data_IF_885614302418
#
_entry.id   IF_885614302418
#
_cell.length_a   1.000
_cell.length_b   1.000
_cell.length_c   1.000
_cell.angle_alpha   90.00
_cell.angle_beta   90.00
_cell.angle_gamma   90.00
#
_symmetry.space_group_name_H-M   'P 1'
#
loop_
_entity.id
_entity.type
_entity.pdbx_description
1 polymer ?
#
# COMPACT_ATOMS: atom_id res chain seq x y z
N UNK A 1 4.10 -13.69 -29.33
CA UNK A 1 4.01 -14.43 -28.06
C UNK A 1 5.37 -14.26 -27.12
N UNK A 2 5.63 -14.07 -26.29
CA UNK A 2 7.34 -14.25 -25.59
C UNK A 2 6.95 -14.17 -24.34
N UNK A 3 6.83 -15.61 -24.09
CA UNK A 3 7.20 -16.01 -22.64
C UNK A 3 8.40 -15.45 -21.88
N UNK A 4 8.51 -13.86 -21.65
CA UNK A 4 9.62 -13.67 -20.80
C UNK A 4 9.23 -14.01 -19.36
N UNK A 5 9.34 -15.07 -18.58
CA UNK A 5 9.39 -15.39 -17.86
C UNK A 5 9.52 -14.37 -16.44
N UNK A 6 8.76 -12.99 -15.92
CA UNK A 6 8.97 -12.57 -15.17
C UNK A 6 9.33 -12.26 -14.01
N UNK A 7 10.33 -11.97 -14.13
CA UNK A 7 11.67 -12.42 -13.00
C UNK A 7 11.25 -11.94 -11.53
N UNK A 8 10.65 -10.61 -11.92
CA UNK A 8 9.95 -9.92 -10.76
C UNK A 8 9.08 -10.92 -10.10
N UNK A 9 7.92 -11.40 -10.41
CA UNK A 9 7.43 -12.66 -9.92
C UNK A 9 8.09 -13.10 -9.09
N UNK A 10 9.12 -14.05 -9.94
CA UNK A 10 9.18 -15.43 -8.89
C UNK A 10 10.18 -15.00 -7.84
N UNK A 11 10.90 -13.64 -8.34
CA UNK A 11 11.43 -12.74 -6.95
C UNK A 11 10.93 -12.80 -6.31
N UNK A 12 9.46 -12.31 -6.19
CA UNK A 12 8.70 -11.65 -5.11
C UNK A 12 7.49 -12.90 -4.53
N UNK A 13 7.92 -14.55 -4.88
CA UNK A 13 7.27 -15.79 -5.03
C UNK A 13 7.58 -15.85 -2.89
N UNK A 14 6.69 -16.21 -1.66
CA UNK A 14 7.24 -16.05 -1.03
C UNK A 14 7.78 -17.50 -0.42
N UNK A 15 7.72 -18.46 -1.56
CA UNK A 15 9.04 -19.70 -1.37
C UNK A 15 10.25 -19.48 -1.40
N UNK A 16 10.32 -19.11 -3.02
CA UNK A 16 11.59 -18.47 -3.07
C UNK A 16 12.28 -17.65 -1.92
N UNK A 17 11.77 -16.70 -1.74
CA UNK A 17 12.38 -15.85 -0.49
C UNK A 17 12.54 -16.29 0.20
N UNK A 18 11.85 -16.95 1.13
CA UNK A 18 12.26 -18.12 2.34
C UNK A 18 13.26 -18.72 1.89
N UNK A 19 13.72 -19.48 1.18
CA UNK A 19 14.71 -20.54 0.48
C UNK A 19 15.70 -20.02 0.68
N UNK A 20 15.55 -18.41 -0.59
CA UNK A 20 16.72 -17.64 -0.99
C UNK A 20 17.66 -17.38 0.58
N UNK A 21 16.92 -16.29 1.16
CA UNK A 21 16.99 -15.84 3.04
C UNK A 21 17.42 -16.88 3.36
N UNK A 22 17.17 -17.97 3.54
CA UNK A 22 17.72 -18.95 4.24
C UNK A 22 19.46 -19.49 3.71
N UNK A 23 19.16 -19.91 2.33
CA UNK A 23 20.38 -19.99 1.63
C UNK A 23 21.95 -19.05 1.82
N UNK A 24 21.19 -17.96 1.66
CA UNK A 24 22.04 -16.89 2.23
C UNK A 24 23.03 -16.72 3.67
N UNK A 25 21.77 -16.98 4.68
CA UNK A 25 22.14 -17.04 6.27
C UNK A 25 23.57 -18.75 5.59
N UNK A 26 23.41 -19.84 5.01
CA UNK A 26 23.97 -20.87 5.13
C UNK A 26 25.28 -20.39 4.97
N UNK A 27 25.26 -19.22 3.47
CA UNK A 27 26.09 -19.13 2.85
C UNK A 27 26.98 -18.12 3.11
N UNK A 28 26.44 -17.35 4.03
CA UNK A 28 27.40 -16.71 5.18
C UNK A 28 27.80 -17.57 5.96
N UNK A 29 27.29 -18.11 6.81
CA UNK A 29 27.95 -18.66 7.95
C UNK A 29 29.02 -19.71 7.71
N UNK A 30 29.09 -20.40 6.35
CA UNK A 30 29.78 -21.42 6.17
C UNK A 30 31.35 -20.84 4.89
N UNK A 31 30.74 -19.12 4.79
CA UNK A 31 32.11 -18.14 4.41
C UNK A 31 32.79 -18.32 5.54
N UNK A 32 31.82 -18.08 7.19
CA UNK A 32 33.00 -17.60 7.80
C UNK A 32 34.06 -19.06 8.31
N UNK A 33 32.90 -19.95 8.35
CA UNK A 33 33.43 -21.27 8.72
C UNK A 33 35.03 -21.69 7.80
N UNK A 34 34.95 -20.91 6.75
CA UNK A 34 36.75 -21.12 6.09
C UNK A 34 37.56 -19.36 6.11
N UNK A 35 37.27 -18.48 6.19
CA UNK A 35 37.74 -17.66 6.85
C UNK A 35 38.47 -17.61 7.65
N UNK A 36 37.78 -17.94 9.49
CA UNK A 36 38.31 -17.57 10.81
C UNK A 36 38.52 -18.68 11.02
N UNK A 37 40.03 -19.43 11.42
CA UNK A 37 40.33 -20.53 11.93
C UNK A 37 39.87 -20.79 13.46
N UNK A 38 39.31 -20.08 14.37
CA UNK A 38 38.62 -20.15 15.36
C UNK A 38 37.19 -20.61 15.82
N UNK A 39 36.35 -20.22 14.28
CA UNK A 39 35.16 -20.74 14.62
C UNK A 39 35.10 -22.04 13.78
N UNK A 40 34.05 -22.88 13.90
CA UNK A 40 33.61 -24.19 13.36
C UNK A 40 32.24 -24.71 13.35
N UNK A 41 31.96 -24.46 12.03
CA UNK A 41 30.18 -24.80 11.83
C UNK A 41 29.62 -25.88 12.93
N UNK A 42 31.05 -27.11 12.76
CA UNK A 42 30.65 -28.47 13.29
C UNK A 42 30.56 -28.79 15.33
N UNK A 43 30.78 -27.51 15.70
CA UNK A 43 30.85 -26.95 17.40
C UNK A 43 29.63 -26.91 17.75
N UNK A 44 28.39 -26.67 17.22
CA UNK A 44 27.35 -26.81 18.09
C UNK A 44 26.79 -27.98 17.35
N UNK A 45 26.28 -28.70 16.43
CA UNK A 45 25.92 -30.06 15.82
C UNK A 45 26.57 -31.11 17.22
N UNK A 46 27.96 -31.08 17.28
CA UNK A 46 28.56 -31.85 18.40
C UNK A 46 28.42 -31.79 19.52
N UNK A 47 28.24 -30.67 20.54
CA UNK A 47 27.75 -30.13 21.48
C UNK A 47 26.03 -30.65 21.38
N UNK A 48 25.20 -30.37 20.72
CA UNK A 48 24.00 -31.04 20.79
C UNK A 48 23.97 -32.82 21.03
N UNK A 49 24.75 -33.23 19.99
CA UNK A 49 24.93 -35.03 19.69
C UNK A 49 25.42 -35.51 20.97
N UNK A 50 26.78 -34.48 21.87
CA UNK A 50 27.15 -35.18 22.96
C UNK A 50 26.26 -35.29 24.23
N UNK A 51 25.09 -33.92 24.23
CA UNK A 51 24.23 -33.62 24.94
C UNK A 51 23.19 -34.60 25.13
N UNK A 52 22.87 -35.52 24.02
CA UNK A 52 21.86 -35.80 23.79
C UNK A 52 22.34 -37.27 24.09
N UNK A 53 23.51 -37.74 23.70
CA UNK A 53 24.09 -39.28 24.09
C UNK A 53 24.44 -39.19 25.41
N UNK A 54 24.95 -38.29 26.14
CA UNK A 54 24.99 -38.38 27.38
C UNK A 54 24.60 -37.32 28.65
N UNK A 55 23.56 -36.57 27.94
CA UNK A 55 23.01 -35.42 28.87
C UNK A 55 23.77 -34.48 29.25
N UNK A 56 23.93 -33.43 29.71
CA UNK A 56 24.60 -32.41 29.96
C UNK A 56 26.00 -32.63 30.17
N UNK A 57 26.43 -33.69 31.11
CA UNK A 57 27.88 -34.47 30.86
C UNK A 57 28.56 -34.42 29.74
N UNK A 58 27.81 -34.84 28.80
CA UNK A 58 28.93 -34.71 27.22
C UNK A 58 28.56 -33.50 26.75
N UNK A 59 28.43 -32.57 26.82
CA UNK A 59 28.36 -31.29 26.60
C UNK A 59 29.24 -30.84 27.31
N UNK A 60 29.61 -30.93 28.46
CA UNK A 60 30.50 -30.62 29.55
C UNK A 60 32.10 -31.04 29.09
N UNK A 61 32.57 -31.93 28.71
CA UNK A 61 33.51 -32.84 28.35
C UNK A 61 34.02 -32.37 26.53
N UNK A 62 33.06 -31.28 25.99
CA UNK A 62 33.24 -30.82 25.00
C UNK A 62 33.80 -29.13 25.23
N UNK A 63 33.52 -28.71 26.18
CA UNK A 63 33.60 -27.71 26.41
C UNK A 63 34.67 -26.95 27.23
N UNK A 64 35.92 -28.27 28.02
CA UNK A 64 36.99 -28.11 28.45
C UNK A 64 38.48 -27.32 27.41
N UNK A 65 37.97 -27.45 26.59
CA UNK A 65 38.76 -27.03 25.03
C UNK A 65 38.34 -25.34 25.32
N UNK A 66 39.71 -24.74 25.16
CA UNK A 66 39.25 -23.31 25.19
C UNK A 66 39.25 -22.68 23.87
N UNK A 67 39.65 -23.65 22.87
CA UNK A 67 38.40 -23.20 20.90
C UNK A 67 36.90 -23.00 21.23
N UNK A 68 36.59 -24.31 22.42
CA UNK A 68 34.86 -23.70 22.08
C UNK A 68 34.06 -23.16 22.23
N UNK A 69 34.70 -22.43 23.32
CA UNK A 69 33.92 -21.26 23.93
C UNK A 69 34.25 -20.46 23.27
N UNK A 70 35.20 -20.27 22.65
CA UNK A 70 35.41 -19.08 21.70
C UNK A 70 34.51 -18.78 20.03
N UNK A 71 34.53 -20.53 19.41
CA UNK A 71 33.63 -20.84 18.38
C UNK A 71 32.20 -21.00 18.79
N UNK A 72 31.74 -20.44 20.17
CA UNK A 72 30.30 -20.59 20.60
C UNK A 72 30.28 -19.37 20.57
N UNK A 73 30.75 -18.54 21.20
CA UNK A 73 30.63 -16.96 20.98
C UNK A 73 30.63 -16.39 19.57
N UNK A 74 31.36 -16.91 18.39
CA UNK A 74 31.87 -16.65 17.14
C UNK A 74 30.56 -16.91 16.21
N UNK A 75 29.95 -18.11 16.60
CA UNK A 75 28.66 -18.44 16.46
C UNK A 75 27.29 -17.77 16.27
N UNK A 76 27.50 -16.96 17.29
CA UNK A 76 26.57 -16.22 18.13
C UNK A 76 26.70 -14.91 17.42
N UNK A 77 27.55 -14.33 16.71
CA UNK A 77 27.74 -12.87 16.31
C UNK A 77 27.86 -13.22 14.69
N UNK A 78 28.34 -14.43 13.85
CA UNK A 78 28.21 -14.53 12.34
C UNK A 78 26.59 -15.14 12.07
N UNK A 79 26.06 -15.62 13.06
CA UNK A 79 24.44 -15.73 13.11
C UNK A 79 24.00 -14.40 13.10
N UNK A 80 24.21 -13.79 13.74
CA UNK A 80 23.26 -12.30 13.73
C UNK A 80 23.57 -11.47 12.66
N UNK A 81 25.36 -11.77 12.14
CA UNK A 81 25.25 -10.86 11.06
C UNK A 81 24.85 -11.45 9.65
N UNK A 82 24.87 -12.73 9.59
CA UNK A 82 24.25 -13.40 8.57
C UNK A 82 22.81 -13.50 8.30
N UNK A 83 22.32 -13.45 9.16
CA UNK A 83 20.44 -12.54 9.42
C UNK A 83 20.72 -11.84 9.20
N UNK A 84 21.09 -9.95 9.92
CA UNK A 84 21.43 -9.23 9.26
C UNK A 84 21.25 -9.06 7.42
N UNK A 85 22.75 -9.21 6.73
CA UNK A 85 22.63 -9.48 5.43
C UNK A 85 21.68 -10.40 4.77
N UNK A 86 20.96 -11.02 5.40
CA UNK A 86 20.02 -11.54 4.59
C UNK A 86 19.07 -10.43 4.62
N UNK A 87 18.69 -10.07 6.13
CA UNK A 87 17.53 -8.97 5.84
C UNK A 87 17.82 -8.01 4.52
N UNK A 88 19.12 -7.78 4.98
CA UNK A 88 19.42 -6.49 3.81
C UNK A 88 19.32 -6.82 2.52
N UNK A 89 19.99 -7.87 2.00
CA UNK A 89 19.54 -8.19 0.55
C UNK A 89 18.09 -9.18 0.14
N UNK A 90 17.64 -9.63 1.28
CA UNK A 90 16.39 -9.73 0.63
C UNK A 90 14.99 -9.05 1.21
N UNK A 91 14.95 -7.95 1.76
CA UNK A 91 13.75 -7.21 1.91
C UNK A 91 14.14 -5.71 1.75
N UNK A 92 15.82 -4.90 2.34
CA UNK A 92 16.02 -4.03 1.75
C UNK A 92 16.12 -3.40 0.38
N UNK A 93 16.96 -4.23 0.22
CA UNK A 93 17.57 -4.32 -1.43
C UNK A 93 16.17 -4.29 -2.18
N UNK A 94 15.49 -5.54 -2.20
CA UNK A 94 14.12 -5.50 -2.94
C UNK A 94 13.48 -4.58 -2.85
N UNK A 95 13.31 -3.75 -1.94
CA UNK A 95 12.13 -2.73 -1.60
C UNK A 95 12.83 -1.44 -2.10
N UNK A 96 14.04 -1.46 -2.17
CA UNK A 96 14.57 -0.15 -3.02
C UNK A 96 14.69 -0.05 -4.14
N UNK A 97 14.95 -1.57 -5.04
CA UNK A 97 14.52 -1.77 -6.30
C UNK A 97 13.32 -1.74 -6.94
N UNK A 98 12.55 -2.12 -5.90
CA UNK A 98 11.31 -1.97 -6.27
C UNK A 98 10.44 -0.45 -6.51
N UNK A 99 10.84 0.35 -5.23
CA UNK A 99 10.80 1.67 -5.00
C UNK A 99 10.97 2.38 -6.45
N UNK A 100 12.46 2.41 -6.63
CA UNK A 100 13.45 3.23 -7.79
C UNK A 100 12.72 2.51 -8.95
N UNK A 101 12.01 1.24 -9.72
CA UNK A 101 11.85 0.57 -10.62
C UNK A 101 10.38 1.60 -10.83
N UNK A 102 9.47 1.64 -9.96
CA UNK A 102 7.71 2.60 -9.77
C UNK A 102 8.31 3.72 -10.12
N UNK A 103 9.10 4.13 -9.66
CA UNK A 103 9.93 5.87 -9.36
C UNK A 103 10.01 6.20 -10.97
N UNK A 104 10.90 5.35 -11.89
CA UNK A 104 10.64 5.24 -13.37
C UNK A 104 10.01 5.10 -14.16
N UNK A 105 8.44 4.52 -13.72
CA UNK A 105 7.54 4.42 -14.32
C UNK A 105 6.47 6.11 -14.17
N UNK A 106 6.89 6.78 -13.31
CA UNK A 106 6.32 7.71 -13.07
C UNK A 106 6.99 9.16 -13.54
N UNK A 107 8.11 9.09 -13.82
CA UNK A 107 9.30 10.31 -14.27
C UNK A 107 8.69 10.33 -15.64
N UNK A 108 7.85 11.03 -16.61
CA UNK A 108 7.31 11.22 -17.51
C UNK A 108 7.89 12.87 -17.61
N UNK A 109 8.79 12.98 -18.51
CA UNK A 109 8.93 14.09 -18.81
C UNK A 109 7.87 14.91 -19.54
N UNK A 110 7.55 16.27 -18.71
CA UNK A 110 6.50 17.12 -19.43
C UNK A 110 5.43 17.28 -18.29
N UNK A 111 5.68 17.34 -17.01
CA UNK A 111 4.76 17.49 -16.10
C UNK A 111 3.23 17.09 -16.12
N UNK A 112 2.46 17.55 -14.84
CA UNK A 112 1.57 17.09 -14.62
C UNK A 112 -0.10 16.55 -15.21
N UNK A 113 -0.13 17.95 -16.58
CA UNK A 113 -0.86 17.25 -17.90
C UNK A 113 -0.19 16.41 -18.44
N UNK A 114 1.23 16.03 -18.84
CA UNK A 114 1.40 15.26 -19.80
C UNK A 114 1.67 13.78 -18.47
N UNK A 115 1.96 13.58 -17.91
CA UNK A 115 1.66 12.44 -17.04
C UNK A 115 0.03 12.21 -16.71
N UNK A 116 -0.87 12.68 -16.70
CA UNK A 116 -2.50 12.71 -17.02
C UNK A 116 -2.59 11.71 -18.10
N UNK A 117 -2.32 12.68 -19.18
CA UNK A 117 -2.21 11.91 -20.38
C UNK A 117 -1.96 10.48 -21.03
N UNK A 118 -0.74 10.31 -20.19
CA UNK A 118 -0.21 8.56 -20.60
C UNK A 118 -0.65 7.74 -19.12
N UNK A 119 -1.59 8.14 -17.99
CA UNK A 119 -1.89 7.51 -17.34
C UNK A 119 -2.33 6.36 -17.39
N UNK A 120 -3.06 6.23 -18.24
CA UNK A 120 -4.30 5.05 -18.20
C UNK A 120 -3.11 3.99 -19.07
N UNK A 121 -2.92 4.65 -20.22
CA UNK A 121 -2.74 3.77 -21.38
C UNK A 121 -0.82 3.20 -21.26
N UNK A 122 -0.10 3.97 -20.37
CA UNK A 122 0.90 3.47 -19.87
C UNK A 122 1.52 3.27 -18.23
N UNK A 123 1.47 4.06 -17.41
CA UNK A 123 1.51 4.14 -15.88
C UNK A 123 0.67 3.00 -15.04
N UNK A 124 -0.78 3.35 -15.27
CA UNK A 124 -1.68 2.48 -14.87
C UNK A 124 -1.41 1.23 -14.67
N UNK A 125 -1.32 0.64 -15.73
CA UNK A 125 -1.06 -0.86 -16.07
C UNK A 125 -0.07 -1.55 -15.43
N UNK A 126 1.31 -0.65 -15.56
CA UNK A 126 2.71 -0.97 -14.92
C UNK A 126 2.86 -1.55 -13.48
N UNK A 127 2.09 -0.02 -12.90
CA UNK A 127 2.06 -0.08 -11.15
C UNK A 127 1.18 -0.71 -10.77
N UNK A 128 -0.39 -1.16 -11.45
CA UNK A 128 -0.74 -2.41 -10.77
C UNK A 128 -0.55 -3.69 -11.21
N UNK A 129 0.15 -3.88 -12.21
CA UNK A 129 1.23 -5.44 -12.40
C UNK A 129 2.20 -5.30 -11.40
N UNK A 130 2.56 -4.71 -10.71
CA UNK A 130 3.65 -4.24 -9.70
C UNK A 130 3.99 -4.91 -8.44
N UNK A 131 4.31 -5.90 -8.19
CA UNK A 131 4.25 -7.09 -7.33
C UNK A 131 3.96 -6.40 -5.25
N UNK A 132 4.67 -5.46 -5.49
CA UNK A 132 4.65 -4.66 -4.07
C UNK A 132 3.64 -4.13 -3.82
N UNK A 133 3.41 -2.75 -5.17
CA UNK A 133 2.53 -1.92 -4.83
C UNK A 133 1.25 -2.44 -5.75
N UNK A 134 1.01 -3.15 -6.36
CA UNK A 134 -0.26 -3.45 -7.41
C UNK A 134 -1.25 -3.17 -6.71
N UNK A 135 -1.36 -3.51 -5.72
CA UNK A 135 -2.83 -3.33 -4.64
C UNK A 135 -3.23 -2.32 -4.21
N UNK A 136 -2.31 -1.78 -3.52
CA UNK A 136 -1.96 -0.30 -3.15
C UNK A 136 -2.34 0.60 -4.21
N UNK A 137 -1.81 0.42 -5.36
CA UNK A 137 -2.01 1.79 -6.56
C UNK A 137 -3.52 1.10 -6.86
N UNK A 138 -4.41 0.17 -6.91
CA UNK A 138 -5.49 0.04 -7.36
C UNK A 138 -5.98 0.86 -6.28
N UNK A 139 -5.70 0.70 -5.08
CA UNK A 139 -6.71 1.53 -3.96
C UNK A 139 -6.66 2.84 -3.96
N UNK A 140 -5.44 3.46 -4.32
CA UNK A 140 -4.98 4.96 -4.41
C UNK A 140 -5.66 4.98 -5.66
N UNK A 141 -5.46 4.57 -6.69
CA UNK A 141 -6.59 4.67 -8.53
C UNK A 141 -7.79 4.94 -8.29
N UNK A 142 -8.76 4.46 -7.84
CA UNK A 142 -9.87 4.57 -6.85
C UNK A 142 -10.01 6.00 -6.41
N UNK A 143 -9.04 6.64 -5.75
CA UNK A 143 -9.10 7.75 -4.90
C UNK A 143 -8.86 9.20 -6.13
N UNK A 144 -8.49 8.90 -7.33
CA UNK A 144 -8.13 10.07 -7.96
C UNK A 144 -9.46 10.56 -9.61
N UNK A 145 -9.46 11.99 -9.05
CA UNK A 145 -10.46 12.63 -9.96
C UNK A 145 -9.67 13.04 -11.40
N UNK A 146 -10.42 12.25 -12.42
CA UNK A 146 -10.28 12.36 -13.59
C UNK A 146 -11.01 13.17 -14.42
N UNK A 147 -11.99 13.94 -14.03
CA UNK A 147 -12.86 14.95 -14.70
C UNK A 147 -12.21 15.75 -15.56
N UNK A 148 -10.72 16.90 -15.43
CA UNK A 148 -10.26 17.31 -15.69
C UNK A 148 -9.18 17.24 -16.61
N UNK A 149 -9.47 15.91 -16.69
CA UNK A 149 -7.99 14.68 -18.22
C UNK A 149 -8.60 15.05 -19.20
N UNK A 150 -9.92 14.90 -19.29
CA UNK A 150 -10.95 14.81 -20.48
C UNK A 150 -10.71 16.72 -21.35
N UNK A 151 -10.41 17.60 -20.56
CA UNK A 151 -10.62 18.93 -20.83
C UNK A 151 -9.08 19.10 -21.24
N UNK A 152 -8.00 18.36 -20.70
CA UNK A 152 -6.56 18.53 -21.13
C UNK A 152 -5.83 19.31 -19.46
N UNK A 153 -6.38 18.86 -19.22
CA UNK A 153 -5.84 19.16 -17.41
C UNK A 153 -5.00 18.50 -16.28
N UNK A 154 -4.67 18.49 -15.02
CA UNK A 154 -4.22 17.52 -14.56
C UNK A 154 -4.51 16.12 -13.84
N UNK A 155 -4.06 15.43 -13.63
CA UNK A 155 -4.33 14.19 -12.56
C UNK A 155 -5.03 14.94 -11.38
N UNK A 156 -5.60 14.47 -10.52
CA UNK A 156 -5.92 15.20 -9.02
C UNK A 156 -5.80 14.11 -8.16
N UNK A 157 -5.22 14.40 -7.19
CA UNK A 157 -5.37 13.24 -5.80
C UNK A 157 -6.29 13.46 -4.92
N UNK A 158 -7.45 13.41 -3.96
CA UNK A 158 -7.94 13.78 -2.59
C UNK A 158 -7.78 13.17 -1.72
N UNK A 159 -6.37 11.96 -1.57
CA UNK A 159 -5.61 11.45 -0.31
C UNK A 159 -4.42 11.31 -0.62
N UNK A 160 -3.27 11.36 0.18
CA UNK A 160 -2.08 11.41 0.28
C UNK A 160 -1.63 10.43 -0.36
N UNK A 161 -0.62 10.35 -0.98
CA UNK A 161 -0.28 8.84 -1.66
C UNK A 161 0.55 8.29 -0.43
N UNK A 162 0.83 9.04 0.48
CA UNK A 162 1.53 8.75 2.09
C UNK A 162 0.52 7.53 2.78
N UNK A 163 -0.42 7.81 2.60
CA UNK A 163 -2.02 6.92 3.22
C UNK A 163 -2.08 6.11 2.52
N UNK A 164 -1.30 5.47 1.80
CA UNK A 164 -1.60 3.75 1.18
C UNK A 164 0.01 3.05 0.88
N UNK A 165 0.79 4.29 0.50
CA UNK A 165 2.26 4.17 0.56
C UNK A 165 3.28 4.22 2.04
N UNK A 166 2.98 3.11 2.65
CA UNK A 166 3.64 3.29 4.10
C UNK A 166 4.37 1.92 4.29
N UNK A 167 5.02 2.42 5.97
CA UNK A 167 6.00 0.93 6.09
C UNK A 167 4.72 -0.37 6.42
N UNK A 168 3.50 0.12 6.99
CA UNK A 168 2.47 -1.04 6.83
C UNK A 168 2.39 -1.94 5.64
N UNK A 169 2.48 -1.59 4.53
CA UNK A 169 2.27 -2.22 3.67
C UNK A 169 3.23 -3.54 3.42
N UNK A 170 4.44 -2.62 3.36
CA UNK A 170 5.68 -3.35 3.11
C UNK A 170 5.66 -4.52 4.54
N UNK A 171 5.36 -4.10 5.87
CA UNK A 171 5.56 -5.40 6.42
C UNK A 171 4.16 -6.40 6.56
N UNK A 172 2.74 -6.23 5.15
CA UNK A 172 1.90 -7.11 5.49
C UNK A 172 2.61 -8.16 4.13
N UNK A 173 3.35 -7.71 3.12
CA UNK A 173 4.14 -8.56 1.98
C UNK A 173 4.86 -9.13 2.75
N UNK A 174 5.87 -8.69 3.95
CA UNK A 174 6.99 -9.12 4.06
C UNK A 174 6.87 -8.64 5.63
N UNK A 175 6.47 -10.26 6.34
CA UNK A 175 6.33 -10.53 7.88
C UNK A 175 7.24 -10.88 7.93
N UNK A 176 8.88 -10.64 7.54
CA UNK A 176 9.73 -10.89 8.55
C UNK A 176 10.41 -9.27 9.16
N UNK A 177 10.42 -8.88 8.14
CA UNK A 177 10.07 -7.29 8.52
C UNK A 177 9.11 -6.80 10.01
N UNK A 178 8.61 -7.36 10.53
CA UNK A 178 7.41 -7.58 11.78
C UNK A 178 8.75 -8.24 12.68
N UNK A 179 9.47 -9.35 12.25
CA UNK A 179 10.00 -10.05 13.03
C UNK A 179 11.56 -9.12 14.15
N UNK A 180 11.75 -8.77 12.21
CA UNK A 180 13.06 -8.18 12.74
C UNK A 180 13.56 -7.70 14.25
N UNK A 181 12.55 -6.63 15.08
CA UNK A 181 12.68 -5.95 15.58
C UNK A 181 12.95 -6.85 17.05
N UNK A 182 12.11 -7.89 17.30
CA UNK A 182 12.45 -8.68 18.25
C UNK A 182 13.42 -9.85 18.39
N UNK A 183 14.36 -10.19 17.23
CA UNK A 183 15.39 -11.04 17.32
C UNK A 183 16.71 -10.26 17.98
N UNK A 184 16.34 -9.46 17.99
CA UNK A 184 17.95 -8.73 18.67
C UNK A 184 17.40 -8.88 20.67
N UNK A 185 15.91 -9.20 21.11
CA UNK A 185 15.12 -9.81 22.12
C UNK A 185 15.94 -10.75 22.46
N UNK A 186 15.99 -12.20 21.42
CA UNK A 186 16.52 -13.07 21.31
C UNK A 186 17.45 -13.97 21.39
N UNK A 187 18.47 -12.69 21.36
CA UNK A 187 20.34 -12.66 21.48
C UNK A 187 20.92 -12.23 22.53
N UNK A 188 20.19 -11.32 23.64
CA UNK A 188 20.13 -11.45 24.84
C UNK A 188 19.63 -12.86 25.40
N UNK A 189 18.09 -13.15 25.41
CA UNK A 189 17.84 -14.42 25.55
C UNK A 189 18.30 -15.69 25.44
N UNK A 190 19.29 -16.06 24.16
CA UNK A 190 19.71 -17.00 24.61
C UNK A 190 21.29 -16.79 25.02
N UNK A 191 21.79 -15.49 25.40
CA UNK A 191 23.56 -15.29 26.13
C UNK A 191 22.89 -15.58 27.95
N UNK A 192 21.93 -15.00 27.91
CA UNK A 192 21.41 -15.34 29.63
C UNK A 192 21.12 -16.54 29.55
N UNK A 193 20.40 -17.55 28.69
CA UNK A 193 20.26 -18.73 28.74
C UNK A 193 21.18 -19.88 28.84
N UNK A 194 22.35 -19.59 28.22
CA UNK A 194 24.00 -20.19 28.02
C UNK A 194 24.62 -19.77 29.76
N UNK A 195 24.20 -18.48 30.02
CA UNK A 195 24.75 -18.25 31.26
C UNK A 195 24.34 -19.04 32.08
N UNK A 196 22.99 -19.15 32.79
CA UNK A 196 22.14 -20.24 33.53
C UNK A 196 23.05 -21.30 33.43
N UNK A 197 23.06 -22.04 32.13
CA UNK A 197 23.18 -23.71 31.69
C UNK A 197 24.88 -23.80 32.63
N UNK A 198 25.56 -22.53 32.07
CA UNK A 198 26.61 -22.66 32.78
C UNK A 198 27.11 -22.58 34.37
N UNK A 199 26.36 -21.64 34.94
CA UNK A 199 25.87 -21.80 36.67
C UNK A 199 25.66 -23.12 36.86
N UNK A 200 24.48 -24.32 36.15
CA UNK A 200 24.64 -25.26 36.66
C UNK A 200 25.53 -26.42 36.15
N UNK A 201 26.31 -26.48 35.54
CA UNK A 201 26.85 -27.24 35.10
C UNK A 201 28.53 -26.84 36.30
N UNK A 202 28.99 -25.19 36.67
CA UNK A 202 29.78 -25.13 37.72
C UNK A 202 29.29 -25.90 38.63
N UNK A 203 28.30 -25.67 39.10
CA UNK A 203 27.64 -25.99 40.71
C UNK A 203 27.47 -27.64 40.46
N UNK A 204 27.59 -28.12 39.57
CA UNK A 204 27.02 -29.77 39.43
C UNK A 204 28.92 -30.31 39.87
N UNK A 205 29.63 -29.58 38.87
CA UNK A 205 30.96 -30.37 39.44
C UNK A 205 31.56 -29.94 40.50
N UNK A 206 31.69 -28.76 41.40
CA UNK A 206 31.90 -28.29 42.70
C UNK A 206 31.06 -29.46 43.63
N UNK A 207 29.83 -29.62 43.51
CA UNK A 207 29.38 -30.85 44.37
C UNK A 207 29.94 -31.95 44.09
N UNK A 208 30.50 -32.47 42.84
CA UNK A 208 31.21 -33.94 42.94
C UNK A 208 32.72 -33.37 43.58
N UNK A 209 33.11 -32.65 43.22
CA UNK A 209 34.79 -32.49 43.82
C UNK A 209 34.83 -32.39 45.63
N UNK A 210 33.69 -31.55 46.09
CA UNK A 210 33.68 -31.42 47.59
C UNK A 210 33.50 -32.73 48.27
N UNK A 211 32.83 -33.93 47.59
CA UNK A 211 32.90 -35.32 47.90
C UNK A 211 34.07 -36.20 47.96
N UNK A 212 35.10 -35.22 47.28
CA UNK A 212 36.94 -35.94 47.39
C UNK A 212 38.12 -35.60 48.60
N UNK A 213 38.57 -36.66 49.06
CA UNK A 213 39.90 -36.22 49.89
C UNK A 213 40.98 -36.00 48.81
N UNK A 214 40.57 -36.05 47.14
CA UNK A 214 42.27 -36.23 46.80
C UNK A 214 42.45 -34.24 46.32
N UNK A 215 43.69 -33.78 47.44
CA UNK A 215 44.13 -32.28 46.77
C UNK A 215 43.96 -32.00 45.05
N UNK A 216 44.19 -33.37 43.90
CA UNK A 216 44.40 -32.80 43.06
C UNK A 216 43.39 -32.56 42.22
N UNK A 217 42.07 -33.78 42.49
CA UNK A 217 40.61 -33.85 42.19
C UNK A 217 40.40 -32.00 42.61
N UNK A 218 40.27 -31.67 44.11
CA UNK A 218 40.08 -30.58 44.04
C UNK A 218 40.19 -29.08 43.14
N UNK A 219 42.18 -29.14 42.88
CA UNK A 219 42.89 -28.62 41.77
C UNK A 219 41.91 -28.36 40.51
N UNK A 220 41.74 -29.51 39.90
CA UNK A 220 41.59 -29.65 38.66
C UNK A 220 39.93 -29.20 38.19
N UNK A 221 38.91 -29.63 39.66
CA UNK A 221 37.67 -29.24 39.80
C UNK A 221 37.98 -27.21 40.08
N UNK A 222 38.69 -26.85 39.90
CA UNK A 222 38.70 -25.18 40.62
C UNK A 222 39.05 -25.16 39.25
N UNK A 223 39.80 -25.12 38.37
CA UNK A 223 40.45 -24.84 37.12
C UNK A 223 39.34 -24.98 35.85
N UNK A 224 38.08 -26.22 36.47
CA UNK A 224 37.34 -25.80 35.26
C UNK A 224 36.15 -25.79 36.04
N UNK A 225 35.93 -24.98 36.97
CA UNK A 225 35.03 -24.19 36.97
C UNK A 225 35.05 -22.33 36.66
N UNK A 226 36.34 -22.14 36.40
CA UNK A 226 37.50 -20.84 35.73
C UNK A 226 36.87 -21.45 34.33
N UNK A 227 37.04 -22.10 33.61
CA UNK A 227 36.65 -22.39 32.41
C UNK A 227 35.04 -22.20 32.01
N UNK A 228 34.47 -23.07 32.75
CA UNK A 228 32.69 -23.13 33.05
C UNK A 228 32.88 -21.26 33.30
N UNK A 229 33.12 -20.67 33.77
CA UNK A 229 32.59 -18.89 34.22
C UNK A 229 32.99 -18.68 33.04
N UNK A 230 34.28 -18.76 32.28
CA UNK A 230 34.89 -18.03 30.73
C UNK A 230 34.03 -17.99 30.09
N UNK A 231 33.33 -19.31 29.84
CA UNK A 231 32.30 -19.74 28.96
C UNK A 231 30.93 -18.92 28.98
N UNK A 232 30.31 -18.75 30.37
CA UNK A 232 29.30 -17.72 30.24
C UNK A 232 29.35 -16.69 30.13
N UNK A 233 30.06 -16.09 30.23
CA UNK A 233 31.04 -14.71 30.59
C UNK A 233 31.14 -14.40 28.69
N UNK A 234 32.13 -15.34 28.29
CA UNK A 234 32.05 -15.08 26.76
C UNK A 234 30.65 -15.38 26.15
N UNK A 235 30.31 -15.77 26.29
CA UNK A 235 28.63 -16.26 25.21
C UNK A 235 27.77 -15.30 25.50
N UNK A 236 27.92 -14.77 27.01
CA UNK A 236 26.59 -13.54 27.05
C UNK A 236 27.62 -12.36 26.79
N UNK A 237 28.48 -11.96 26.87
CA UNK A 237 29.01 -11.21 26.04
C UNK A 237 28.48 -10.71 24.44
N UNK A 238 28.80 -11.99 23.90
CA UNK A 238 29.08 -12.28 22.62
C UNK A 238 26.85 -12.10 22.05
N UNK A 239 26.34 -12.78 23.00
CA UNK A 239 24.44 -12.39 22.83
C UNK A 239 24.69 -10.99 22.91
N UNK A 240 24.99 -10.66 23.99
CA UNK A 240 24.58 -8.70 24.59
C UNK A 240 25.19 -8.16 22.93
N UNK A 241 26.36 -8.10 22.79
CA UNK A 241 27.04 -7.23 21.56
C UNK A 241 26.18 -7.46 20.08
N UNK A 242 25.61 -8.64 19.94
CA UNK A 242 25.11 -9.21 18.73
C UNK A 242 24.23 -8.52 18.89
N UNK A 243 23.17 -8.48 20.42
CA UNK A 243 21.97 -8.18 20.40
C UNK A 243 21.56 -6.74 19.98
N UNK A 244 22.58 -5.73 20.59
CA UNK A 244 22.95 -4.41 20.24
C UNK A 244 23.15 -3.63 19.12
N UNK A 245 23.87 -4.74 18.41
CA UNK A 245 24.10 -4.63 16.81
C UNK A 245 23.38 -4.75 15.97
N UNK A 246 22.48 -5.95 16.41
CA UNK A 246 21.23 -6.26 15.45
C UNK A 246 20.36 -5.10 15.64
N UNK A 247 19.93 -4.61 16.99
CA UNK A 247 18.66 -3.65 17.37
C UNK A 247 19.30 -2.34 16.55
N UNK A 248 20.19 -2.28 16.56
CA UNK A 248 21.02 -0.76 15.78
C UNK A 248 20.83 -1.05 14.34
N UNK A 249 21.35 -2.01 13.56
CA UNK A 249 21.00 -2.15 12.31
C UNK A 249 19.86 -2.40 11.78
N UNK A 250 19.01 -3.03 12.38
CA UNK A 250 17.33 -3.57 12.03
C UNK A 250 16.79 -2.13 12.11
N UNK A 251 17.41 -1.28 13.06
CA UNK A 251 16.55 0.12 12.78
C UNK A 251 17.20 1.26 11.95
N UNK A 252 18.15 0.69 11.26
CA UNK A 252 18.30 1.38 10.10
C UNK A 252 18.14 0.93 8.94
N UNK A 253 18.07 -0.44 8.44
CA UNK A 253 16.71 -0.88 7.48
C UNK A 253 15.73 -0.03 7.76
N UNK A 254 14.79 0.04 8.82
CA UNK A 254 13.14 0.42 8.98
C UNK A 254 13.71 2.18 8.12
N UNK A 255 14.61 3.01 8.89
CA UNK A 255 14.47 4.13 8.37
C UNK A 255 14.83 4.03 6.65
N UNK A 256 15.99 3.24 6.37
CA UNK A 256 15.86 3.53 4.94
C UNK A 256 14.81 3.03 4.21
N UNK A 257 14.11 2.12 4.74
CA UNK A 257 12.77 1.68 4.02
C UNK A 257 11.59 2.88 4.11
N UNK A 258 11.63 3.34 4.83
CA UNK A 258 10.66 4.18 5.12
C UNK A 258 11.40 5.60 3.99
N UNK A 259 12.64 6.39 4.07
CA UNK A 259 12.91 7.08 3.50
C UNK A 259 13.11 6.80 2.11
N UNK A 260 13.09 5.31 1.21
CA UNK A 260 12.38 5.06 -0.30
C UNK A 260 10.99 5.19 -0.48
N UNK A 261 10.11 4.94 0.46
CA UNK A 261 8.63 4.91 0.44
C UNK A 261 8.58 6.64 0.23
N UNK A 262 9.11 7.84 1.11
CA UNK A 262 8.83 8.69 1.43
C UNK A 262 9.58 9.55 -0.18
N UNK A 263 10.20 9.29 -0.76
CA UNK A 263 10.85 9.08 -2.07
C UNK A 263 9.95 8.94 -3.34
N UNK A 264 8.83 7.57 -2.71
CA UNK A 264 7.82 7.23 -3.94
C UNK A 264 6.99 7.75 -3.59
N UNK A 265 6.29 8.41 -2.63
CA UNK A 265 4.90 9.20 -2.17
C UNK A 265 5.56 10.45 -3.28
N UNK A 266 6.75 11.41 -2.61
CA UNK A 266 6.53 12.56 -3.20
C UNK A 266 7.01 12.06 -4.96
N UNK A 267 7.74 10.89 -5.46
CA UNK A 267 7.64 11.34 -6.62
C UNK A 267 6.06 11.29 -7.28
N UNK A 268 4.79 10.23 -6.64
CA UNK A 268 3.79 10.72 -6.98
C UNK A 268 2.79 11.36 -6.82
N UNK A 269 3.65 12.12 -5.57
CA UNK A 269 2.51 13.65 -5.55
C UNK A 269 3.02 14.79 -6.81
N UNK A 270 4.16 14.87 -6.86
CA UNK A 270 5.19 15.71 -7.73
C UNK A 270 4.59 15.50 -9.54
N UNK A 271 3.46 14.64 -9.58
CA UNK A 271 3.06 14.12 -11.27
C UNK A 271 1.05 14.31 -10.88
N UNK A 272 0.60 14.80 -9.30
CA UNK A 272 -0.41 15.13 -9.29
C UNK A 272 -0.97 16.59 -8.43
N UNK A 273 -1.92 16.65 -9.12
CA UNK A 273 -2.36 17.73 -7.86
C UNK A 273 -3.40 17.43 -7.16
N UNK A 274 -3.15 18.00 -6.03
CA UNK A 274 -3.51 17.57 -4.63
C UNK A 274 -4.99 18.31 -4.41
N UNK A 275 -5.87 17.89 -4.68
CA UNK A 275 -7.11 18.43 -4.71
C UNK A 275 -7.84 17.91 -2.93
N UNK A 276 -7.51 18.91 -2.12
CA UNK A 276 -7.88 19.08 -0.62
C UNK A 276 -9.29 18.71 -0.48
N UNK A 277 -10.16 17.87 0.37
CA UNK A 277 -11.44 17.88 0.70
C UNK A 277 -11.95 19.23 1.15
N UNK A 278 -11.37 20.07 1.60
CA UNK A 278 -11.35 21.63 2.11
C UNK A 278 -11.86 22.48 0.77
N UNK A 279 -10.67 21.91 -0.06
CA UNK A 279 -11.10 22.48 -1.33
C UNK A 279 -11.67 22.46 -2.45
N UNK A 280 -12.55 21.06 -2.52
CA UNK A 280 -13.40 20.62 -3.00
C UNK A 280 -14.90 20.88 -2.39
N UNK A 281 -14.74 21.36 -1.10
CA UNK A 281 -15.94 21.43 -0.32
C UNK A 281 -16.12 23.59 -0.85
N UNK A 282 -15.44 24.02 -0.87
CA UNK A 282 -15.36 25.89 -1.12
C UNK A 282 -15.19 25.67 -2.38
N UNK A 283 -15.36 24.77 -3.30
CA UNK A 283 -15.43 24.62 -4.98
C UNK A 283 -17.10 24.55 -5.17
N UNK A 284 -17.50 23.11 -4.55
CA UNK A 284 -18.62 23.27 -4.27
C UNK A 284 -19.78 23.93 -3.89
N UNK A 285 -19.20 24.61 -2.81
CA UNK A 285 -20.41 26.32 -2.22
C UNK A 285 -19.99 27.10 -3.42
N UNK A 286 -18.72 27.24 -3.86
CA UNK A 286 -19.49 28.36 -4.87
C UNK A 286 -19.78 28.00 -5.91
N UNK A 287 -19.50 26.90 -6.78
CA UNK A 287 -21.04 26.69 -7.52
C UNK A 287 -22.57 26.72 -6.93
N UNK A 288 -22.57 26.26 -6.07
CA UNK A 288 -23.30 26.21 -4.97
C UNK A 288 -24.26 27.68 -5.13
N UNK A 289 -23.46 28.74 -4.73
CA UNK A 289 -23.65 30.12 -5.20
C UNK A 289 -24.00 30.71 -6.73
N UNK A 290 -23.26 30.21 -7.43
CA UNK A 290 -23.41 30.86 -8.73
C UNK A 290 -24.98 30.48 -9.16
N UNK A 291 -24.98 28.75 -9.36
CA UNK A 291 -26.53 28.16 -9.11
C UNK A 291 -27.37 29.40 -8.10
N UNK A 292 -27.59 29.45 -7.20
CA UNK A 292 -28.45 30.15 -6.80
C UNK A 292 -28.65 31.51 -7.22
N UNK A 293 -27.40 32.33 -7.67
CA UNK A 293 -27.40 33.67 -8.15
C UNK A 293 -27.97 33.13 -9.58
N UNK A 294 -27.86 32.56 -10.45
CA UNK A 294 -28.64 31.74 -11.26
C UNK A 294 -29.97 32.03 -11.46
N UNK A 295 -30.41 30.74 -10.49
CA UNK A 295 -32.26 30.92 -9.67
C UNK A 295 -32.66 32.10 -9.42
N UNK A 296 -32.03 32.98 -9.15
CA UNK A 296 -32.64 34.46 -8.66
C UNK A 296 -32.72 35.63 -9.97
N UNK A 297 -32.00 35.13 -10.80
CA UNK A 297 -32.13 36.00 -12.04
C UNK A 297 -33.05 35.34 -12.83
N UNK A 298 -33.60 34.56 -13.06
CA UNK A 298 -34.19 33.65 -13.77
C UNK A 298 -35.74 34.03 -13.00
N UNK A 299 -35.48 33.94 -11.34
CA UNK A 299 -36.96 33.85 -10.68
C UNK A 299 -36.94 35.88 -10.94
N UNK A 300 -36.07 36.71 -11.17
CA UNK A 300 -36.37 38.19 -11.35
C UNK A 300 -37.49 38.59 -12.21
N UNK A 301 -38.35 39.21 -11.74
CA UNK A 301 -39.39 40.53 -12.24
C UNK A 301 -38.53 40.66 -13.80
N UNK A 302 -37.34 41.20 -13.43
CA UNK A 302 -36.78 41.39 -14.77
C UNK A 302 -36.44 40.27 -16.33
N UNK A 303 -36.85 38.79 -15.51
CA UNK A 303 -36.39 37.92 -16.44
C UNK A 303 -38.08 37.77 -16.90
N UNK A 304 -39.06 37.54 -15.80
CA UNK A 304 -40.09 37.79 -16.49
C UNK A 304 -40.98 38.48 -17.63
N UNK A 305 -40.34 39.81 -17.12
CA UNK A 305 -40.86 40.99 -17.98
C UNK A 305 -40.16 40.67 -19.66
N UNK A 306 -38.86 40.47 -19.31
CA UNK A 306 -38.63 40.09 -20.68
C UNK A 306 -39.09 38.86 -21.61
N UNK A 307 -40.08 37.81 -20.55
CA UNK A 307 -40.54 36.94 -21.32
C UNK A 307 -41.68 37.08 -21.51
N UNK A 308 -42.61 38.09 -20.95
CA UNK A 308 -44.08 38.34 -20.94
C UNK A 308 -43.52 39.48 -22.49
N UNK A 309 -42.28 40.62 -22.95
CA UNK A 309 -42.51 41.54 -23.72
C UNK A 309 -41.89 40.29 -25.37
N UNK A 310 -41.47 39.36 -25.12
CA UNK A 310 -40.85 38.60 -26.18
C UNK A 310 -41.89 37.14 -26.56
N UNK A 311 -42.51 37.02 -25.34
CA UNK A 311 -43.68 35.71 -25.82
C UNK A 311 -45.09 36.33 -25.59
N UNK A 312 -45.46 37.54 -25.15
CA UNK A 312 -46.72 37.92 -25.44
C UNK A 312 -47.27 38.04 -26.91
N UNK A 313 -46.21 38.48 -27.77
CA UNK A 313 -46.43 39.15 -29.23
C UNK A 313 -46.73 37.42 -29.99
N UNK A 314 -45.93 36.65 -29.37
CA UNK A 314 -46.19 34.92 -30.11
C UNK A 314 -47.15 34.50 -29.91
N UNK A 315 -47.66 34.71 -28.66
CA UNK A 315 -48.81 34.10 -28.14
C UNK A 315 -50.21 34.28 -29.06
N UNK A 316 -50.64 36.11 -28.80
CA UNK A 316 -50.99 36.95 -29.35
C UNK A 316 -51.39 36.93 -31.23
N UNK A 317 -50.08 36.60 -31.78
CA UNK A 317 -50.01 36.10 -33.29
C UNK A 317 -50.69 34.64 -33.42
N UNK A 318 -50.41 33.47 -32.36
CA UNK A 318 -50.10 32.48 -32.32
C UNK A 318 -51.83 32.55 -32.30
N UNK A 319 -52.81 32.74 -31.64
CA UNK A 319 -53.82 32.73 -30.73
C UNK A 319 -54.49 33.73 -32.16
N UNK A 320 -54.08 34.83 -32.66
CA UNK A 320 -55.11 35.27 -34.03
C UNK A 320 -55.21 34.77 -35.19
N UNK A 321 -54.06 33.56 -34.99
CA UNK A 321 -53.97 32.64 -36.20
C UNK A 321 -54.75 31.18 -36.08
N UNK A 322 -54.84 31.26 -35.13
CA UNK A 322 -55.77 29.88 -34.44
C UNK A 322 -57.66 30.45 -34.64
N UNK A 323 -57.55 31.89 -33.95
CA UNK A 323 -59.06 32.16 -33.89
C UNK A 323 -59.51 32.58 -35.47
N UNK A 324 -58.61 33.13 -36.52
CA UNK A 324 -58.92 33.40 -37.87
C UNK A 324 -59.86 32.25 -38.32
N UNK A 325 -59.45 31.04 -38.13
CA UNK A 325 -60.66 30.68 -39.34
C UNK A 325 -61.68 30.13 -38.53
N UNK A 326 -62.32 29.99 -37.31
CA UNK A 326 -63.19 30.04 -35.81
C UNK A 326 -64.41 31.38 -36.70
N UNK A 327 -63.23 32.65 -37.09
CA UNK A 327 -64.56 33.49 -37.13
C UNK A 327 -64.89 33.65 -38.67
N UNK A 328 -63.89 32.86 -39.79
CA UNK A 328 -64.69 33.00 -41.15
C UNK A 328 -65.25 32.17 -40.84
N UNK A 329 -65.29 30.73 -40.53
CA UNK A 329 -66.36 29.74 -40.35
C UNK A 329 -67.37 30.24 -40.11
N UNK A 330 -67.63 31.09 -38.58
CA UNK A 330 -68.72 31.86 -37.98
C UNK A 330 -69.75 32.81 -39.11
N UNK A 331 -68.84 33.23 -39.59
CA UNK A 331 -69.29 34.39 -41.07
C UNK A 331 -69.63 33.85 -42.33
N UNK A 332 -69.28 32.65 -42.62
CA UNK A 332 -69.72 31.72 -43.36
C UNK A 332 -70.96 30.59 -42.82
N UNK A 333 -71.14 30.52 -41.53
CA UNK A 333 -72.38 30.24 -40.67
C UNK A 333 -73.51 31.13 -41.18
N UNK A 334 -73.33 32.35 -40.67
CA UNK A 334 -74.26 33.19 -40.42
C UNK A 334 -74.66 33.68 -42.19
N UNK A 335 -73.53 33.67 -43.07
CA UNK A 335 -74.20 34.00 -43.92
C UNK A 335 -75.29 32.58 -44.84
N UNK A 336 -74.83 31.29 -44.65
CA UNK A 336 -75.39 30.52 -45.05
C UNK A 336 -76.26 30.42 -44.54
N UNK A 337 -76.36 31.10 -43.58
CA UNK A 337 -78.32 31.10 -42.86
C UNK A 337 -79.02 31.93 -42.70
N UNK A 338 -78.54 32.86 -43.23
CA UNK A 338 -79.36 34.52 -43.75
C UNK A 338 -79.90 33.71 -45.60
N UNK A 339 -79.06 33.19 -46.17
CA UNK A 339 -79.30 32.50 -47.63
C UNK A 339 -80.31 31.75 -47.07
N UNK A 340 -80.12 30.34 -46.31
CA UNK A 340 -81.08 29.62 -46.36
C UNK A 340 -82.44 30.57 -45.41
N UNK A 341 -82.52 31.58 -44.82
CA UNK A 341 -83.66 32.10 -44.49
C UNK A 341 -84.06 33.12 -45.22
N UNK A 342 -83.68 33.69 -46.05
CA UNK A 342 -83.98 34.43 -47.83
C UNK A 342 -84.51 33.23 -48.49
N UNK A 343 -83.98 31.96 -48.78
CA UNK A 343 -84.87 31.32 -49.77
C UNK A 343 -85.93 30.63 -49.33
N UNK A 344 -85.59 29.76 -47.79
CA UNK A 344 -86.96 29.53 -47.52
C UNK A 344 -88.21 30.14 -47.35
N UNK A 345 -88.31 31.66 -47.32
CA UNK A 345 -88.83 32.92 -47.03
C UNK A 345 -89.45 32.77 -48.59
N UNK A 346 -88.92 32.72 -49.84
CA UNK A 346 -88.97 32.98 -50.75
C UNK A 346 -89.49 31.63 -51.62
N UNK A 347 -89.39 30.31 -51.14
CA UNK A 347 -89.75 28.64 -51.16
C UNK A 347 -91.24 29.04 -50.48
N UNK A 348 -91.79 29.38 -49.23
CA UNK A 348 -92.91 29.71 -48.53
C UNK A 348 -93.52 30.52 -49.36
N UNK A 349 -93.18 31.72 -49.73
CA UNK A 349 -94.30 32.53 -50.95
C UNK A 349 -94.86 31.80 -51.81
N UNK A 350 -93.39 31.52 -52.76
CA UNK A 350 -93.77 30.28 -53.67
C UNK A 350 -94.46 29.23 -53.70
N UNK A 351 -94.98 28.88 -52.64
CA UNK A 351 -95.66 27.69 -51.98
C UNK A 351 -96.92 28.34 -51.81
N UNK A 352 -96.93 29.00 -50.94
CA UNK A 352 -98.61 30.01 -51.08
C UNK A 352 -99.07 30.18 -52.28
N UNK A 353 -97.93 30.69 -52.98
CA UNK A 353 -99.02 31.36 -54.14
C UNK A 353 -98.85 30.22 -55.26
N UNK A 354 -98.13 28.65 -54.79
CA UNK A 354 -98.97 27.94 -55.57
C UNK A 354 -99.66 27.36 -54.95
N UNK A 355 -100.41 27.14 -53.66
CA UNK A 355 -101.57 26.70 -53.40
C UNK A 355 -102.65 27.16 -53.38
N UNK A 356 -102.56 28.90 -54.14
CA UNK A 356 -103.90 29.45 -54.43
C UNK A 356 -103.93 29.46 -56.03
N UNK A 357 -103.35 28.44 -56.62
CA UNK A 357 -103.35 28.10 -57.87
C UNK A 357 -103.57 26.83 -58.45
N UNK A 358 -103.76 26.04 -56.93
CA UNK A 358 -104.92 24.80 -57.76
C UNK A 358 -105.98 24.90 -56.79
#
# INVERSE_FOLDING_TARGET
MSKTINLSKILWSPIFRILAFWAIVIAAITAADRLVDQFSLKTVPNIFRATSEDGLLGADKIIEGSNVVYSLALTIIFLGAALLIAFFLQHCIAIALSTWSARRVLNVNGGEIAFAQNYEAQIKPRLINHPLFGAAWKEFDDTLLKDKVDQGGPLENTVRAQSFFNIALVRDRLPGLKVISSISGYFVGVGLLLTFIGIVLALYKASAAVGSNDAKKMQDAVSELLQVASFKFWTSIAGLATSIGFALVARWFVIWIEASLSRFCEAVEHQLKYSSPNYIAAESLKVSQDQRDQLKEINSDRYFSKLADNVAPLIEQAMARAMSPVTTSISSAVEQLKATSQTGLADMTKDFAAALHG
#
